data_IF_186440805536
#
_entry.id   IF_186440805536
#
_cell.length_a   1.000
_cell.length_b   1.000
_cell.length_c   1.000
_cell.angle_alpha   90.00
_cell.angle_beta   90.00
_cell.angle_gamma   90.00
#
_symmetry.space_group_name_H-M   'P 1'
#
loop_
_entity.id
_entity.type
_entity.pdbx_description
1 polymer ?
#
# COMPACT_ATOMS: atom_id res chain seq x y z
N UNK A 1 0.36 -1.90 28.99
CA UNK A 1 0.63 -2.86 27.87
C UNK A 1 1.26 -2.77 26.65
N UNK A 2 2.10 -3.86 26.12
CA UNK A 2 2.83 -3.78 25.08
C UNK A 2 2.09 -3.35 23.98
N UNK A 3 1.68 -2.42 22.89
CA UNK A 3 1.31 -2.80 21.89
C UNK A 3 1.80 -3.75 20.95
N UNK A 4 1.30 -4.26 20.39
CA UNK A 4 1.74 -5.42 19.08
C UNK A 4 2.51 -4.27 17.93
N UNK A 5 3.44 -4.89 17.60
CA UNK A 5 4.12 -4.75 16.31
C UNK A 5 3.23 -5.01 15.18
N UNK A 6 2.97 -3.89 14.00
CA UNK A 6 2.22 -4.92 12.86
C UNK A 6 3.33 -5.67 11.81
N UNK A 7 2.66 -6.96 11.91
CA UNK A 7 3.10 -7.46 10.57
C UNK A 7 2.64 -7.08 9.04
N UNK A 8 2.94 -7.32 8.12
CA UNK A 8 2.65 -7.12 6.71
C UNK A 8 1.19 -7.37 6.19
N UNK A 9 0.35 -7.77 6.82
CA UNK A 9 -1.08 -8.03 6.83
C UNK A 9 -1.28 -6.89 7.33
N UNK A 10 -1.36 -7.01 8.38
CA UNK A 10 -2.11 -5.39 9.04
C UNK A 10 -1.44 -4.08 8.61
N UNK A 11 0.02 -3.95 7.87
CA UNK A 11 0.01 -2.78 6.65
C UNK A 11 -1.00 -2.83 5.82
N UNK A 12 -1.35 -4.26 5.39
CA UNK A 12 -1.94 -3.88 4.25
C UNK A 12 -3.32 -3.72 4.28
N UNK A 13 -4.17 -4.10 5.63
CA UNK A 13 -4.96 -3.85 5.52
C UNK A 13 -5.36 -2.05 6.19
N UNK A 14 -4.14 -1.80 7.03
CA UNK A 14 -4.25 -0.49 7.08
C UNK A 14 -4.86 0.65 6.06
N UNK A 15 -3.47 -0.01 5.11
CA UNK A 15 -3.24 0.89 3.36
C UNK A 15 -4.68 0.47 3.03
N UNK A 16 -5.37 -0.42 2.47
CA UNK A 16 -6.87 -0.61 1.94
C UNK A 16 -7.83 0.38 3.04
N UNK A 17 -7.61 0.18 4.05
CA UNK A 17 -8.75 1.31 4.86
C UNK A 17 -8.66 2.85 4.66
N UNK A 18 -7.12 3.48 4.68
CA UNK A 18 -6.75 4.28 4.11
C UNK A 18 -7.39 4.96 2.81
N UNK A 19 -6.74 4.12 1.67
CA UNK A 19 -7.42 4.44 0.38
C UNK A 19 -8.64 4.03 0.00
N UNK A 20 -9.82 3.63 1.11
CA UNK A 20 -11.42 3.26 0.92
C UNK A 20 -11.94 4.62 1.26
N UNK A 21 -11.30 4.95 2.42
CA UNK A 21 -11.66 6.42 2.85
C UNK A 21 -11.33 7.72 2.40
N UNK A 22 -10.04 7.55 1.71
CA UNK A 22 -9.83 8.94 1.50
C UNK A 22 -8.73 8.32 0.17
N UNK A 23 -9.45 8.01 -0.74
CA UNK A 23 -9.19 8.01 -2.47
C UNK A 23 -8.39 8.69 -3.10
N UNK A 24 -8.80 9.94 -2.63
CA UNK A 24 -7.25 11.36 -3.23
C UNK A 24 -6.60 11.38 -2.60
N UNK A 25 -6.15 10.87 -0.87
CA UNK A 25 -4.84 11.02 -0.47
C UNK A 25 -3.52 11.80 -0.88
N UNK A 26 -2.90 12.43 -0.66
CA UNK A 26 -1.40 12.89 -1.39
C UNK A 26 -0.71 12.03 -1.07
N UNK A 27 0.19 11.30 -1.65
CA UNK A 27 1.79 10.44 -1.38
C UNK A 27 2.19 10.88 0.00
N UNK A 28 2.49 12.50 -0.29
CA UNK A 28 3.33 12.92 1.06
C UNK A 28 2.38 12.90 2.13
N UNK A 29 1.36 12.71 2.76
CA UNK A 29 0.27 12.55 3.20
C UNK A 29 -0.22 11.09 4.22
N UNK A 30 0.38 10.22 2.82
CA UNK A 30 -0.41 8.46 2.91
C UNK A 30 -0.12 7.91 4.06
N UNK A 31 1.58 7.58 4.07
CA UNK A 31 2.24 6.83 5.23
C UNK A 31 2.09 7.63 6.73
N UNK A 32 1.53 8.43 7.21
CA UNK A 32 1.18 8.88 8.09
C UNK A 32 0.01 8.80 8.60
N UNK A 33 -0.37 8.98 7.48
CA UNK A 33 -2.48 8.48 7.38
C UNK A 33 -2.40 6.88 8.08
N UNK A 34 -1.48 5.87 7.26
CA UNK A 34 -1.31 4.49 7.31
C UNK A 34 -0.92 4.30 8.81
N UNK A 35 -0.33 5.06 9.51
CA UNK A 35 0.53 5.16 10.67
C UNK A 35 -0.55 5.47 11.90
N UNK A 36 -1.33 6.56 11.51
CA UNK A 36 -2.35 6.19 12.30
C UNK A 36 -3.61 5.81 12.30
N UNK A 37 -3.76 5.14 11.49
CA UNK A 37 -4.57 3.70 11.06
C UNK A 37 -4.19 2.60 11.57
N UNK A 38 -2.95 2.36 12.17
CA UNK A 38 -2.20 1.17 12.69
C UNK A 38 -2.41 1.65 14.27
N UNK A 39 -2.20 3.25 14.48
CA UNK A 39 -2.00 3.34 16.14
C UNK A 39 -3.74 3.11 16.68
N UNK A 40 -4.68 3.85 16.02
CA UNK A 40 -6.09 3.21 16.34
C UNK A 40 -6.55 2.04 16.37
N UNK A 41 -6.06 1.04 15.44
CA UNK A 41 -5.88 -0.06 15.79
C UNK A 41 -5.23 -0.96 16.85
N UNK A 42 -4.47 -0.22 17.42
CA UNK A 42 -3.97 -0.66 19.04
C UNK A 42 -2.48 -0.96 18.55
N UNK A 43 -1.72 -0.31 17.01
CA UNK A 43 -0.39 -1.42 17.00
C UNK A 43 0.84 -0.12 17.46
N UNK A 44 1.87 -0.50 17.32
CA UNK A 44 2.87 0.40 17.59
C UNK A 44 3.82 1.17 16.37
N UNK A 45 3.40 2.14 16.29
CA UNK A 45 4.31 2.34 14.75
C UNK A 45 5.70 3.18 15.05
N UNK A 46 5.93 2.97 16.15
CA UNK A 46 7.36 3.75 16.29
C UNK A 46 9.00 3.39 15.20
N UNK A 47 8.35 1.95 14.55
CA UNK A 47 9.34 1.65 14.11
C UNK A 47 8.59 0.97 12.72
N UNK A 48 7.52 1.89 12.27
CA UNK A 48 7.10 1.29 11.12
C UNK A 48 7.40 2.57 9.83
N UNK A 49 8.34 2.30 9.40
CA UNK A 49 9.18 3.33 8.28
C UNK A 49 8.43 3.67 7.07
N UNK A 50 8.80 4.58 6.46
CA UNK A 50 8.12 5.23 5.39
C UNK A 50 7.82 3.82 4.12
N UNK A 51 9.83 4.13 4.03
CA UNK A 51 10.23 2.72 3.25
C UNK A 51 9.50 0.76 3.04
N UNK A 52 9.23 0.81 4.50
CA UNK A 52 8.35 -0.41 4.54
C UNK A 52 6.48 -0.05 4.22
N UNK A 53 6.11 1.29 4.24
CA UNK A 53 4.59 1.29 4.29
C UNK A 53 4.59 1.36 2.64
N UNK A 54 5.92 2.29 1.82
CA UNK A 54 5.54 1.98 0.50
C UNK A 54 6.32 0.54 -0.05
N UNK A 55 6.90 -0.46 0.39
CA UNK A 55 7.29 -1.41 0.15
C UNK A 55 5.94 -2.35 -0.06
N UNK A 56 5.14 -2.18 1.02
CA UNK A 56 4.14 -3.62 0.80
C UNK A 56 2.71 -2.46 0.27
N UNK A 57 2.82 -1.11 -0.46
CA UNK A 57 1.89 -0.67 -1.30
C UNK A 57 2.67 -1.24 -2.92
N UNK A 58 3.73 -1.02 -3.06
CA UNK A 58 4.20 -1.38 -4.40
C UNK A 58 3.76 -2.89 -4.73
N UNK A 59 3.90 -3.98 -3.10
CA UNK A 59 3.57 -5.32 -3.40
C UNK A 59 2.18 -5.40 -4.03
N UNK A 60 1.39 -4.51 -3.23
CA UNK A 60 0.13 -4.77 -3.78
C UNK A 60 -0.15 -4.05 -4.73
N UNK A 61 -0.06 -3.19 -5.28
CA UNK A 61 -0.12 -2.42 -6.77
C UNK A 61 0.76 -3.59 -7.75
N UNK A 62 1.84 -4.42 -7.73
CA UNK A 62 2.44 -5.21 -9.03
C UNK A 62 1.39 -6.09 -8.53
N UNK A 63 0.82 -6.91 -7.81
CA UNK A 63 -0.22 -8.01 -7.30
C UNK A 63 -1.05 -8.35 -7.83
N UNK A 64 -1.95 -6.73 -7.84
CA UNK A 64 -2.93 -6.74 -8.25
C UNK A 64 -4.30 -6.59 -7.52
N UNK A 65 -3.50 -6.36 -6.39
CA UNK A 65 -4.61 -6.10 -4.78
C UNK A 65 -5.49 -5.29 -5.21
N UNK A 66 -4.25 -3.75 -5.18
CA UNK A 66 -5.12 -2.36 -5.11
C UNK A 66 -4.42 -1.85 -6.92
N UNK A 67 -5.00 -1.05 -7.15
CA UNK A 67 -4.52 -0.04 -8.30
C UNK A 67 -3.70 1.18 -8.12
N UNK A 68 -2.88 1.54 -8.92
CA UNK A 68 -1.91 1.99 -8.25
C UNK A 68 -2.92 4.15 -8.36
N UNK A 69 -3.44 4.04 -6.92
CA UNK A 69 -4.52 5.12 -6.46
C UNK A 69 -3.55 6.28 -6.77
N UNK A 70 -2.12 6.26 -6.09
CA UNK A 70 -1.02 7.08 -6.05
C UNK A 70 -0.33 7.73 -6.99
N UNK A 71 -0.63 7.01 -7.95
CA UNK A 71 0.45 7.29 -9.39
C UNK A 71 1.93 6.80 -9.63
N UNK A 72 2.36 6.56 -8.11
CA UNK A 72 3.71 6.50 -7.70
C UNK A 72 4.65 5.32 -8.44
N UNK A 73 3.78 4.24 -8.50
CA UNK A 73 4.44 2.97 -9.00
C UNK A 73 4.98 3.22 -10.70
N UNK A 74 6.10 3.12 -10.94
CA UNK A 74 6.32 2.87 -12.23
C UNK A 74 6.02 1.25 -12.87
N UNK A 75 5.14 1.17 -13.74
CA UNK A 75 5.33 -0.29 -14.76
C UNK A 75 6.70 0.00 -15.32
N UNK A 76 7.50 -1.25 -14.82
CA UNK A 76 8.98 -1.59 -15.52
C UNK A 76 8.33 -2.24 -16.60
N UNK A 77 9.13 -2.15 -18.32
CA UNK A 77 8.82 -2.73 -19.29
C UNK A 77 8.33 -3.99 -19.61
N UNK A 78 8.70 -4.82 -17.94
CA UNK A 78 8.07 -6.44 -18.44
C UNK A 78 6.53 -6.36 -18.26
N UNK A 79 6.07 -5.70 -17.50
CA UNK A 79 4.85 -5.78 -17.43
C UNK A 79 4.01 -5.60 -18.37
N UNK A 80 4.59 -4.33 -19.58
CA UNK A 80 3.90 -4.53 -21.18
C UNK A 80 3.40 -5.99 -22.02
N UNK A 81 4.96 -6.80 -21.71
CA UNK A 81 4.69 -7.88 -22.42
C UNK A 81 3.54 -8.83 -21.67
N UNK A 82 3.12 -9.03 -20.67
CA UNK A 82 1.83 -9.68 -20.10
C UNK A 82 0.18 -9.01 -20.98
N UNK A 83 0.34 -7.55 -21.11
CA UNK A 83 -0.76 -7.66 -21.93
C UNK A 83 -1.14 -7.70 -23.02
N UNK A 84 0.01 -7.92 -24.09
CA UNK A 84 0.16 -8.83 -25.96
C UNK A 84 -0.46 -9.65 -25.70
N UNK A 85 -1.02 -11.04 -24.82
CA UNK A 85 -1.10 -12.16 -24.83
C UNK A 85 -2.79 -12.18 -24.74
N UNK A 86 -3.39 -11.24 -24.49
CA UNK A 86 -5.09 -11.15 -23.96
C UNK A 86 -5.71 -10.50 -25.20
N UNK A 87 -5.84 -10.11 -26.70
CA UNK A 87 -6.03 -10.15 -27.43
C UNK A 87 -6.42 -11.30 -28.86
N UNK A 88 -7.68 -11.55 -28.81
CA UNK A 88 -8.27 -11.96 -29.87
C UNK A 88 -8.33 -12.39 -31.05
N UNK A 89 -7.58 -12.79 -31.57
CA UNK A 89 -7.70 -12.76 -33.01
C UNK A 89 -8.95 -13.23 -33.69
#
# INVERSE_FOLDING_TARGET
MRKAYPHNVDIKEAILDVLSRDPLIKPVDFVDRVKERLEERGFFTGLVTAKRVWKVYEEMVRSGDVFDILGVVRKDKADEAGESFLEPR
#
